data_IF_469079535396
#
_entry.id   IF_469079535396
#
_cell.length_a   1.000
_cell.length_b   1.000
_cell.length_c   1.000
_cell.angle_alpha   90.00
_cell.angle_beta   90.00
_cell.angle_gamma   90.00
#
_symmetry.space_group_name_H-M   'P 1'
#
loop_
_entity.id
_entity.type
_entity.pdbx_description
1 polymer ?
#
# COMPACT_ATOMS: atom_id res chain seq x y z
N UNK A 1 -0.39 7.26 27.67
CA UNK A 1 -0.63 6.59 26.45
C UNK A 1 0.27 7.31 25.45
N UNK A 2 1.11 6.70 25.28
CA UNK A 2 1.96 7.05 24.29
C UNK A 2 1.46 8.00 23.05
N UNK A 3 1.70 9.53 22.52
CA UNK A 3 0.48 10.01 21.39
C UNK A 3 1.28 9.22 20.06
N UNK A 4 0.93 8.07 19.54
CA UNK A 4 1.19 7.95 18.31
C UNK A 4 0.52 8.46 17.07
N UNK A 5 -0.65 9.32 17.35
CA UNK A 5 -1.04 9.66 16.06
C UNK A 5 -0.23 11.44 16.26
N UNK A 6 0.16 11.78 17.48
CA UNK A 6 0.79 13.34 16.68
C UNK A 6 1.94 12.49 16.29
N UNK A 7 2.76 11.88 16.92
CA UNK A 7 4.00 11.47 15.81
C UNK A 7 4.16 11.13 14.63
N UNK A 8 2.96 10.32 14.19
CA UNK A 8 2.48 9.89 12.78
C UNK A 8 2.20 11.68 11.87
N UNK A 9 1.77 12.03 12.28
CA UNK A 9 1.16 13.78 12.06
C UNK A 9 2.25 14.33 11.62
N UNK A 10 3.37 14.58 12.81
CA UNK A 10 5.14 15.07 12.33
C UNK A 10 5.48 14.53 11.38
N UNK A 11 5.56 12.95 11.08
CA UNK A 11 6.51 12.22 10.35
C UNK A 11 5.92 12.60 8.69
N UNK A 12 4.63 12.76 8.63
CA UNK A 12 3.55 13.14 7.28
C UNK A 12 4.24 14.50 7.51
N UNK A 13 3.90 15.23 8.03
CA UNK A 13 4.69 16.95 7.26
C UNK A 13 6.06 16.60 7.23
N UNK A 14 6.64 16.56 8.20
CA UNK A 14 8.56 16.31 7.79
C UNK A 14 8.76 15.92 6.54
N UNK A 15 7.90 14.71 5.80
CA UNK A 15 8.04 13.80 4.52
C UNK A 15 7.61 14.62 3.79
N UNK A 16 6.28 15.12 3.33
CA UNK A 16 5.50 16.31 2.47
C UNK A 16 6.79 17.33 2.28
N UNK A 17 7.36 18.36 3.33
CA UNK A 17 8.44 19.21 3.60
C UNK A 17 9.67 19.02 2.47
N UNK A 18 9.89 17.85 2.65
CA UNK A 18 10.78 16.81 1.58
C UNK A 18 10.39 16.51 0.45
N UNK A 19 9.34 17.02 0.30
CA UNK A 19 8.50 16.81 -1.50
C UNK A 19 8.34 15.04 -1.41
N UNK A 20 8.22 14.40 -0.42
CA UNK A 20 8.26 13.03 -0.15
C UNK A 20 6.76 12.51 -0.10
N UNK A 21 6.05 11.80 0.05
CA UNK A 21 4.73 10.80 0.09
C UNK A 21 4.82 9.71 1.82
N UNK A 22 4.17 9.42 2.75
CA UNK A 22 4.30 8.15 3.87
C UNK A 22 3.63 7.12 2.80
N UNK A 23 3.43 6.13 3.00
CA UNK A 23 2.72 4.89 2.75
C UNK A 23 1.43 5.26 2.59
N UNK A 24 0.91 6.41 4.37
CA UNK A 24 -0.61 5.96 4.65
C UNK A 24 -1.07 7.32 3.76
N UNK A 25 -0.16 8.36 3.16
CA UNK A 25 -0.53 9.40 2.23
C UNK A 25 -0.76 8.70 0.88
N UNK A 26 0.27 8.04 0.65
CA UNK A 26 -0.44 7.44 -0.94
C UNK A 26 -1.37 6.13 -0.84
N UNK A 27 -1.61 6.12 -0.04
CA UNK A 27 -2.89 4.89 0.17
C UNK A 27 -4.20 5.85 0.65
N UNK A 28 -4.22 6.88 1.16
CA UNK A 28 -5.19 7.53 1.26
C UNK A 28 -5.70 8.30 -0.03
N UNK A 29 -4.42 8.90 -1.06
CA UNK A 29 -4.86 9.68 -2.08
C UNK A 29 -5.42 8.43 -3.00
N UNK A 30 -5.09 6.99 -3.05
CA UNK A 30 -4.87 5.96 -3.92
C UNK A 30 -6.54 5.33 -3.33
N UNK A 31 -7.26 5.94 -2.33
CA UNK A 31 -8.42 5.80 -2.04
C UNK A 31 -9.38 6.88 -2.52
N UNK A 32 -9.06 7.95 -2.67
CA UNK A 32 -9.72 9.31 -3.27
C UNK A 32 -9.99 9.04 -4.58
N UNK A 33 -9.00 8.25 -5.41
CA UNK A 33 -9.42 8.31 -6.75
C UNK A 33 -9.91 6.40 -7.07
N UNK A 34 -10.21 6.09 -6.37
CA UNK A 34 -10.81 4.55 -5.88
C UNK A 34 -9.99 3.55 -6.66
N UNK A 35 -8.86 3.80 -6.57
CA UNK A 35 -7.39 2.83 -7.27
C UNK A 35 -8.14 1.30 -6.44
N UNK A 36 -7.62 0.21 -7.59
CA UNK A 36 -7.92 -1.01 -7.36
C UNK A 36 -6.73 -1.72 -6.42
N UNK A 37 -5.46 -0.66 -7.09
CA UNK A 37 -4.01 -1.53 -6.17
C UNK A 37 -3.99 -0.74 -6.01
N UNK A 38 -2.49 -0.47 -4.85
CA UNK A 38 -1.78 0.63 -4.98
C UNK A 38 0.01 -0.27 -4.98
N UNK A 39 1.00 0.42 -5.77
CA UNK A 39 2.28 0.31 -5.50
C UNK A 39 2.91 0.95 -5.05
N UNK A 40 3.73 0.75 -3.89
CA UNK A 40 4.37 1.45 -3.17
C UNK A 40 5.97 1.70 -3.88
N UNK A 41 6.59 2.62 -4.46
CA UNK A 41 7.87 2.72 -5.19
C UNK A 41 8.71 3.82 -4.14
N UNK A 42 9.65 4.56 -5.06
CA UNK A 42 10.22 5.24 -4.60
C UNK A 42 11.03 5.56 -3.88
N UNK A 43 11.33 4.40 -2.58
CA UNK A 43 12.03 4.36 -1.41
C UNK A 43 13.45 5.02 -1.22
N UNK A 44 13.34 5.73 -0.25
CA UNK A 44 15.01 6.81 0.40
C UNK A 44 16.26 5.32 0.31
N UNK A 45 16.87 5.88 0.35
CA UNK A 45 18.54 4.48 0.28
C UNK A 45 18.26 4.04 1.33
N UNK A 46 17.71 4.28 2.63
CA UNK A 46 17.92 3.88 4.19
C UNK A 46 16.84 2.86 3.91
N UNK A 47 15.96 2.88 3.01
CA UNK A 47 14.86 1.55 3.03
C UNK A 47 15.60 0.47 1.99
N UNK A 48 16.04 -0.24 2.03
CA UNK A 48 17.11 -1.25 0.81
C UNK A 48 15.72 -1.84 0.19
N UNK A 49 16.00 -1.85 -0.81
CA UNK A 49 14.51 -3.54 -1.34
C UNK A 49 14.86 -4.56 -1.64
N UNK A 50 16.31 -5.11 -0.58
CA UNK A 50 17.19 -6.19 -0.81
C UNK A 50 16.80 -6.89 -0.24
N UNK A 51 17.22 -8.65 -0.54
CA UNK A 51 16.90 -9.79 0.22
C UNK A 51 16.99 -10.17 1.45
N UNK A 52 17.90 -9.15 2.42
CA UNK A 52 17.47 -8.96 3.65
C UNK A 52 16.82 -9.06 4.39
N UNK A 53 16.28 -9.73 5.25
CA UNK A 53 15.07 -9.84 6.24
C UNK A 53 14.73 -8.36 6.75
N UNK A 54 15.73 -7.91 7.11
CA UNK A 54 15.43 -6.18 7.40
C UNK A 54 14.80 -5.43 6.71
N UNK A 55 14.51 -5.43 5.86
CA UNK A 55 14.67 -5.09 4.24
C UNK A 55 13.30 -5.46 4.04
N UNK A 56 13.17 -6.85 3.61
CA UNK A 56 11.92 -7.79 3.94
C UNK A 56 10.45 -7.28 4.90
N UNK A 57 11.41 -7.30 5.96
CA UNK A 57 10.30 -6.80 7.21
C UNK A 57 10.18 -5.09 7.03
N UNK A 58 10.63 -4.71 6.73
CA UNK A 58 10.60 -3.31 6.70
C UNK A 58 9.25 -2.62 5.43
N UNK A 59 9.45 -3.74 4.52
CA UNK A 59 8.76 -3.70 3.17
C UNK A 59 7.08 -4.15 3.50
N UNK A 60 7.32 -5.43 3.96
CA UNK A 60 5.66 -5.62 4.60
C UNK A 60 4.75 -4.81 5.67
N UNK A 61 6.10 -3.64 6.32
CA UNK A 61 5.17 -3.28 7.63
C UNK A 61 4.92 -1.83 6.61
N UNK A 62 5.75 -1.65 5.24
CA UNK A 62 5.12 -0.07 4.79
C UNK A 62 3.55 -0.72 3.69
N UNK A 63 3.40 -1.86 3.36
CA UNK A 63 2.95 -2.60 2.73
C UNK A 63 1.43 -2.43 3.65
N UNK A 64 1.74 -2.85 5.13
CA UNK A 64 0.67 -3.44 5.68
C UNK A 64 0.06 -1.79 6.72
N UNK A 65 1.00 -0.74 6.71
CA UNK A 65 0.38 0.84 7.12
C UNK A 65 -0.48 0.99 6.02
N UNK A 66 0.03 0.81 4.02
CA UNK A 66 -1.30 1.58 3.40
C UNK A 66 -2.22 0.59 3.51
N UNK A 67 -1.92 -0.70 3.73
CA UNK A 67 -3.50 -1.60 3.54
C UNK A 67 -4.20 -1.20 4.28
N UNK A 68 -4.35 -0.93 5.98
CA UNK A 68 -5.32 -0.52 7.18
C UNK A 68 -5.97 0.84 6.64
N UNK A 69 -4.81 1.51 5.66
CA UNK A 69 -6.27 2.82 5.60
C UNK A 69 -6.36 2.97 3.85
N UNK A 70 -6.04 1.98 2.96
CA UNK A 70 -6.73 1.59 1.99
C UNK A 70 -7.92 1.12 1.89
N UNK A 71 -8.18 -0.39 2.81
CA UNK A 71 -9.33 -0.93 3.24
C UNK A 71 -10.23 -0.06 4.30
N UNK A 72 -9.64 0.81 5.07
CA UNK A 72 -11.00 1.77 6.21
C UNK A 72 -11.76 2.12 4.45
N UNK A 73 -13.05 2.10 4.87
CA UNK A 73 -14.26 2.48 4.38
C UNK A 73 -15.12 1.71 3.04
N UNK A 74 -14.19 0.37 2.84
CA UNK A 74 -15.15 -0.80 1.84
C UNK A 74 -16.28 -0.95 2.48
N UNK A 75 -17.25 0.14 2.34
CA UNK A 75 -18.53 -0.46 2.73
C UNK A 75 -19.60 -0.55 1.38
N UNK A 76 -19.10 -0.77 0.48
CA UNK A 76 -19.44 -0.91 -1.08
C UNK A 76 -19.68 -2.36 -1.24
N UNK A 77 -21.24 -2.70 -1.02
CA UNK A 77 -21.11 -4.37 -1.72
C UNK A 77 -20.66 -4.70 -2.97
N UNK A 78 -20.79 -3.75 -3.64
CA UNK A 78 -20.23 -3.96 -5.23
C UNK A 78 -18.79 -4.31 -4.91
N UNK A 79 -17.73 -3.85 -4.52
CA UNK A 79 -16.69 -3.81 -4.12
C UNK A 79 -16.00 -5.63 -3.57
N UNK A 80 -16.81 -5.42 -2.20
CA UNK A 80 -16.92 -6.95 -1.66
C UNK A 80 -16.94 -7.94 -2.25
N UNK A 81 -18.25 -7.38 -4.04
CA UNK A 81 -18.93 -8.78 -4.69
C UNK A 81 -16.89 -8.69 -6.01
N UNK A 82 -16.52 -7.79 -6.29
CA UNK A 82 -15.58 -8.22 -6.85
C UNK A 82 -14.35 -9.12 -6.29
N UNK A 83 -14.15 -8.86 -5.13
CA UNK A 83 -13.07 -9.51 -4.73
C UNK A 83 -13.44 -10.99 -3.94
N UNK A 84 -14.98 -11.25 -4.49
CA UNK A 84 -15.28 -12.92 -3.89
C UNK A 84 -15.47 -13.41 -5.28
N UNK A 85 -15.63 -12.36 -6.83
CA UNK A 85 -16.27 -12.66 -8.11
C UNK A 85 -14.55 -13.55 -8.22
N UNK A 86 -13.66 -12.95 -8.25
CA UNK A 86 -12.41 -14.23 -8.41
C UNK A 86 -12.21 -14.91 -7.57
N UNK A 87 -12.45 -15.06 -6.08
CA UNK A 87 -11.74 -16.41 -5.62
C UNK A 87 -12.56 -17.65 -6.45
N UNK A 88 -13.32 -17.49 -6.89
CA UNK A 88 -13.87 -18.96 -7.71
C UNK A 88 -12.58 -19.21 -8.59
N UNK A 89 -11.67 -18.39 -9.18
CA UNK A 89 -10.97 -18.81 -10.07
C UNK A 89 -9.75 -19.13 -9.74
N UNK A 90 -9.11 -20.11 -9.04
CA UNK A 90 -7.68 -20.94 -8.77
C UNK A 90 -6.92 -19.27 -8.26
N UNK A 91 -7.26 -18.29 -8.23
CA UNK A 91 -5.91 -17.33 -7.94
C UNK A 91 -6.29 -16.47 -6.90
N UNK A 92 -5.68 -16.08 -5.90
CA UNK A 92 -5.28 -14.88 -5.62
C UNK A 92 -4.57 -13.90 -5.85
N UNK A 93 -6.24 -12.49 -5.67
CA UNK A 93 -5.69 -11.67 -6.88
C UNK A 93 -4.47 -10.76 -6.13
N UNK A 94 -3.78 -11.67 -5.34
CA UNK A 94 -2.46 -10.65 -4.70
C UNK A 94 -2.92 -9.54 -3.88
N UNK A 95 -1.71 -8.99 -3.17
CA UNK A 95 -2.22 -7.84 -2.18
C UNK A 95 -2.69 -6.89 -2.90
N UNK A 96 -3.51 -6.40 -2.56
CA UNK A 96 -3.94 -4.53 -2.69
C UNK A 96 -2.90 -3.40 -2.53
N UNK A 97 -1.93 -3.72 -2.09
CA UNK A 97 -0.90 -2.78 -1.99
C UNK A 97 0.19 -3.79 -1.70
N UNK A 98 1.51 -3.43 -2.99
CA UNK A 98 2.57 -3.90 -2.99
C UNK A 98 4.15 -3.19 -2.80
N UNK A 99 4.90 -3.55 -1.85
CA UNK A 99 6.30 -2.66 -2.19
C UNK A 99 6.75 -2.97 -2.99
N UNK A 100 7.10 -2.12 -4.42
CA UNK A 100 7.82 -2.78 -5.42
C UNK A 100 9.24 -2.71 -4.75
N UNK A 101 9.96 -4.23 -5.67
CA UNK A 101 11.23 -4.54 -5.41
C UNK A 101 12.27 -4.87 -6.85
N UNK A 102 13.10 -4.43 -6.97
CA UNK A 102 13.89 -4.46 -8.41
C UNK A 102 13.57 -5.64 -9.26
N UNK A 103 13.33 -5.28 -10.35
CA UNK A 103 12.34 -6.11 -11.62
C UNK A 103 11.30 -6.78 -11.21
N UNK A 104 10.15 -6.10 -10.47
CA UNK A 104 9.14 -6.47 -10.12
C UNK A 104 8.11 -6.43 -11.38
N UNK A 105 7.84 -7.57 -11.65
CA UNK A 105 6.73 -7.22 -12.96
C UNK A 105 5.00 -7.85 -12.28
N UNK A 106 4.13 -7.24 -13.10
CA UNK A 106 2.49 -7.32 -12.76
C UNK A 106 1.95 -6.70 -13.33
N UNK A 107 0.97 -7.87 -13.80
CA UNK A 107 0.14 -8.27 -14.92
C UNK A 107 -1.36 -7.29 -14.48
N UNK A 108 -1.38 -6.40 -15.53
CA UNK A 108 -2.98 -5.56 -14.81
C UNK A 108 -3.67 -6.44 -16.20
N UNK A 109 -4.92 -6.93 -15.92
CA UNK A 109 -6.06 -7.47 -16.50
C UNK A 109 -6.80 -6.71 -17.03
N UNK A 110 -7.20 -6.76 -18.42
CA UNK A 110 -8.00 -6.09 -19.26
C UNK A 110 -9.54 -6.07 -18.13
N UNK A 111 -10.41 -5.29 -18.23
CA UNK A 111 -11.65 -4.88 -17.59
C UNK A 111 -12.63 -5.49 -18.90
N UNK A 112 -12.61 -6.52 -18.87
CA UNK A 112 -14.28 -7.11 -19.93
C UNK A 112 -15.31 -6.31 -19.37
#
# INVERSE_FOLDING_TARGET
AADWAGLRQQLDRQTFDRGHSTPTMAARFARSIEARRLVLTHFSQRYKGDSSIASVQTMMQLEREASQVLSEWDHTDERRAWAADRVSGNGDPGPRVIAAWDGMELSIPRRE
#
